data_IF_624280540201
#
_entry.id   IF_624280540201
#
_cell.length_a   1.000
_cell.length_b   1.000
_cell.length_c   1.000
_cell.angle_alpha   90.00
_cell.angle_beta   90.00
_cell.angle_gamma   90.00
#
_symmetry.space_group_name_H-M   'P 1'
#
loop_
_entity.id
_entity.type
_entity.pdbx_description
1 polymer ?
#
# COMPACT_ATOMS: atom_id res chain seq x y z
N UNK A 1 -57.87 20.38 10.50
CA UNK A 1 -56.77 20.25 11.20
C UNK A 1 -56.31 19.75 11.24
N UNK A 2 -55.31 19.30 10.24
CA UNK A 2 -54.34 17.77 10.55
C UNK A 2 -52.99 18.17 10.96
N UNK A 3 -52.74 17.79 12.24
CA UNK A 3 -51.59 17.82 13.31
C UNK A 3 -50.39 17.43 12.47
N UNK A 4 -49.43 17.50 11.64
CA UNK A 4 -48.22 16.99 11.34
C UNK A 4 -47.27 16.37 12.85
N UNK A 5 -47.22 15.61 12.89
CA UNK A 5 -45.98 14.97 14.06
C UNK A 5 -44.40 14.35 12.97
N UNK A 6 -43.79 15.34 13.04
CA UNK A 6 -42.89 15.06 11.95
C UNK A 6 -41.81 14.50 13.46
N UNK A 7 -41.12 12.92 13.69
CA UNK A 7 -40.52 12.62 14.51
C UNK A 7 -39.11 12.91 13.76
N UNK A 8 -38.25 13.43 14.78
CA UNK A 8 -36.94 13.58 14.18
C UNK A 8 -36.27 12.62 14.20
N UNK A 9 -35.87 11.54 13.48
CA UNK A 9 -34.68 10.05 13.57
C UNK A 9 -33.18 10.97 13.82
N UNK A 10 -32.81 10.81 14.79
CA UNK A 10 -31.54 11.04 15.08
C UNK A 10 -30.47 10.27 14.45
N UNK A 11 -30.29 10.16 13.20
CA UNK A 11 -29.42 9.47 12.69
C UNK A 11 -27.75 9.04 13.00
N UNK A 12 -27.68 8.80 14.21
CA UNK A 12 -26.69 8.40 14.85
C UNK A 12 -25.53 8.04 13.84
N UNK A 13 -25.04 9.05 12.99
CA UNK A 13 -23.91 8.94 11.63
C UNK A 13 -22.02 7.82 12.81
N UNK A 14 -22.11 7.15 13.51
CA UNK A 14 -21.24 6.59 13.88
C UNK A 14 -19.93 6.76 12.45
N UNK A 15 -19.28 8.09 13.11
CA UNK A 15 -18.00 8.28 11.76
C UNK A 15 -17.27 7.50 12.94
N UNK A 16 -17.09 6.25 12.35
CA UNK A 16 -15.54 5.37 12.60
C UNK A 16 -14.53 6.34 12.27
N UNK A 17 -13.73 7.20 12.80
CA UNK A 17 -12.70 7.69 13.31
C UNK A 17 -11.71 6.97 12.06
N UNK A 18 -11.52 6.80 11.16
CA UNK A 18 -10.16 6.90 9.72
C UNK A 18 -9.53 8.02 10.59
N UNK A 19 -8.66 7.30 11.49
CA UNK A 19 -6.94 7.76 11.39
C UNK A 19 -6.52 7.56 10.61
N UNK A 20 -6.48 8.92 9.05
CA UNK A 20 -5.71 9.05 8.18
C UNK A 20 -4.51 8.91 8.15
N UNK A 21 -3.78 7.65 8.51
CA UNK A 21 -2.07 7.40 8.39
C UNK A 21 -2.10 8.63 6.73
N UNK A 22 -1.05 9.31 7.59
CA UNK A 22 -0.51 10.49 6.74
C UNK A 22 0.93 9.73 6.03
N UNK A 23 0.79 9.94 4.74
CA UNK A 23 1.88 9.16 4.55
C UNK A 23 2.15 10.94 3.18
N UNK A 24 3.50 10.73 2.75
CA UNK A 24 4.09 11.65 2.36
C UNK A 24 4.88 11.08 1.23
N UNK A 25 4.07 11.88 0.14
CA UNK A 25 4.46 11.11 -1.24
C UNK A 25 5.40 12.53 -1.99
N UNK A 26 7.21 11.92 -1.71
CA UNK A 26 7.98 12.60 -2.57
C UNK A 26 8.45 11.99 -3.75
N UNK A 27 8.52 12.82 -5.12
CA UNK A 27 9.01 12.05 -6.26
C UNK A 27 10.42 11.95 -6.06
N UNK A 28 10.93 10.73 -6.28
CA UNK A 28 12.25 10.01 -6.48
C UNK A 28 12.58 10.69 -8.22
N UNK A 29 13.42 11.10 -8.35
CA UNK A 29 14.43 11.45 -9.33
C UNK A 29 15.00 10.12 -9.94
N UNK A 30 14.86 10.08 -10.94
CA UNK A 30 15.70 8.79 -11.75
C UNK A 30 15.15 7.65 -11.66
N UNK A 31 14.53 7.16 -10.84
CA UNK A 31 13.68 5.71 -10.62
C UNK A 31 13.30 4.90 -12.27
N UNK A 32 13.07 6.26 -12.87
CA UNK A 32 12.85 5.60 -14.63
C UNK A 32 13.83 5.45 -15.43
N UNK A 33 14.85 5.65 -14.55
CA UNK A 33 16.64 5.67 -15.58
C UNK A 33 16.60 4.03 -15.14
N UNK A 34 16.41 3.44 -14.66
CA UNK A 34 16.73 1.91 -14.05
C UNK A 34 15.99 1.12 -15.62
N UNK A 35 15.41 1.34 -16.08
CA UNK A 35 14.50 0.19 -17.39
C UNK A 35 13.91 0.71 -19.00
N UNK A 36 14.68 1.88 -19.47
CA UNK A 36 14.30 1.47 -20.37
C UNK A 36 13.17 2.09 -21.36
N UNK A 37 12.65 2.67 -20.19
CA UNK A 37 11.04 2.49 -19.96
C UNK A 37 10.06 3.03 -21.26
N UNK A 38 8.80 2.02 -21.46
CA UNK A 38 8.22 2.90 -22.59
C UNK A 38 7.18 3.96 -22.66
N UNK A 39 6.94 4.47 -23.52
CA UNK A 39 6.57 5.34 -23.73
C UNK A 39 4.72 5.72 -22.95
N UNK A 40 4.15 6.39 -22.29
CA UNK A 40 2.96 5.86 -21.03
C UNK A 40 2.64 7.02 -19.74
N UNK A 41 1.31 6.73 -19.07
CA UNK A 41 1.48 7.51 -17.88
C UNK A 41 2.11 6.01 -16.59
N UNK A 42 1.92 6.87 -15.11
CA UNK A 42 2.40 5.65 -14.16
C UNK A 42 2.00 5.09 -13.98
N UNK A 43 2.32 3.92 -13.32
CA UNK A 43 1.04 2.62 -12.51
C UNK A 43 0.57 3.05 -11.07
N UNK A 44 0.01 2.65 -10.74
CA UNK A 44 -0.57 3.31 -9.14
C UNK A 44 -1.31 1.47 -8.49
N UNK A 45 -0.92 1.35 -7.25
CA UNK A 45 -1.65 0.50 -6.35
C UNK A 45 -2.19 0.94 -5.36
N UNK A 46 -3.07 -0.04 -4.79
CA UNK A 46 -3.64 0.24 -3.47
C UNK A 46 -2.94 -0.62 -2.85
N UNK A 47 -2.29 0.05 -1.32
CA UNK A 47 -1.14 -1.34 -0.62
C UNK A 47 -2.46 -1.24 0.45
N UNK A 48 -2.51 -2.15 1.28
CA UNK A 48 -3.24 -2.22 2.73
C UNK A 48 -2.29 -2.76 3.53
N UNK A 49 -1.55 -2.28 4.75
CA UNK A 49 -0.90 -2.67 5.43
C UNK A 49 -1.96 -2.96 6.69
N UNK A 50 -1.51 -3.95 7.16
CA UNK A 50 -2.71 -4.68 8.32
C UNK A 50 -1.42 -4.30 9.69
N UNK A 51 -2.57 -3.65 10.61
CA UNK A 51 -1.87 -3.10 11.84
C UNK A 51 -2.04 -3.93 13.20
N UNK A 52 -1.47 -4.76 13.09
CA UNK A 52 -1.28 -5.69 14.17
C UNK A 52 0.15 -7.29 13.60
N UNK A 53 -0.13 -8.12 14.90
CA UNK A 53 1.16 -8.85 14.80
C UNK A 53 0.90 -10.05 13.82
N UNK A 54 0.17 -10.04 12.97
CA UNK A 54 -0.30 -11.13 11.35
C UNK A 54 0.54 -11.38 10.98
N UNK A 55 0.85 -12.21 10.77
CA UNK A 55 2.36 -13.00 9.78
C UNK A 55 1.53 -13.82 8.45
N UNK A 56 1.50 -12.99 7.13
CA UNK A 56 1.12 -14.32 6.16
C UNK A 56 1.86 -15.25 6.11
N UNK A 57 0.76 -16.53 6.55
CA UNK A 57 0.68 -18.44 6.43
C UNK A 57 1.90 -18.60 5.46
N UNK A 58 0.66 -17.84 3.95
CA UNK A 58 1.45 -18.36 2.53
C UNK A 58 1.41 -16.62 1.70
N UNK A 59 2.53 -17.02 1.04
CA UNK A 59 3.18 -15.34 0.11
C UNK A 59 1.82 -15.15 -0.87
N UNK A 60 1.05 -16.22 -1.20
CA UNK A 60 -0.41 -16.11 -2.31
C UNK A 60 -1.69 -16.16 -1.71
N UNK A 61 -1.57 -16.20 -0.41
CA UNK A 61 -2.98 -16.34 0.38
C UNK A 61 -3.54 -14.90 1.51
N UNK A 62 -3.99 -14.01 0.95
CA UNK A 62 -4.73 -12.59 1.40
C UNK A 62 -4.82 -13.38 3.09
N UNK A 63 -4.36 -12.23 3.75
CA UNK A 63 -4.98 -11.99 5.17
C UNK A 63 -6.39 -12.17 5.78
N UNK A 64 -6.51 -13.36 6.68
CA UNK A 64 -7.96 -13.65 7.05
C UNK A 64 -9.04 -12.23 7.11
N UNK A 65 -10.35 -11.94 6.57
CA UNK A 65 -11.10 -11.10 6.40
C UNK A 65 -12.26 -11.51 7.30
N UNK A 66 -11.84 -12.56 8.42
CA UNK A 66 -12.71 -12.32 10.02
C UNK A 66 -12.41 -12.02 10.70
N UNK A 67 -11.36 -10.49 10.91
CA UNK A 67 -10.25 -9.92 11.84
C UNK A 67 -9.46 -10.70 12.27
N UNK A 68 -9.56 -12.11 12.04
CA UNK A 68 -7.97 -12.50 13.10
C UNK A 68 -6.39 -11.48 12.66
N UNK A 69 -6.72 -11.05 11.04
CA UNK A 69 -5.13 -10.10 10.64
C UNK A 69 -5.20 -8.88 11.43
N UNK A 70 -6.02 -8.30 12.64
CA UNK A 70 -6.53 -7.45 12.95
C UNK A 70 -7.44 -6.68 12.35
N UNK A 71 -7.62 -5.91 13.24
CA UNK A 71 -9.47 -4.61 13.04
C UNK A 71 -8.54 -3.37 12.57
N UNK A 72 -7.26 -2.96 12.82
CA UNK A 72 -6.29 -1.90 12.17
C UNK A 72 -6.10 -2.06 10.82
N UNK A 73 -6.43 -1.65 9.82
CA UNK A 73 -6.01 -1.40 8.27
C UNK A 73 -5.88 -0.16 7.71
N UNK A 74 -4.52 -0.09 7.18
CA UNK A 74 -4.09 1.49 6.70
C UNK A 74 -4.09 1.16 4.99
N UNK A 75 -4.87 2.09 4.70
CA UNK A 75 -4.84 1.89 3.44
C UNK A 75 -4.21 2.98 2.18
N UNK A 76 -3.00 2.81 1.74
CA UNK A 76 -2.03 3.56 1.14
C UNK A 76 -2.17 3.73 -0.59
N UNK A 77 -2.39 4.80 -1.34
CA UNK A 77 -2.22 4.76 -2.73
C UNK A 77 -0.71 5.30 -2.96
N UNK A 78 -0.55 3.79 -3.62
CA UNK A 78 1.19 4.04 -4.35
C UNK A 78 1.45 4.17 -5.76
N UNK A 79 2.15 5.72 -6.03
CA UNK A 79 2.17 5.50 -7.75
C UNK A 79 3.60 5.74 -8.11
N UNK A 80 3.66 5.26 -9.24
CA UNK A 80 4.93 4.41 -9.63
C UNK A 80 6.18 6.24 -9.45
N UNK A 81 7.06 5.79 -9.82
CA UNK A 81 8.27 7.04 -9.03
C UNK A 81 7.97 7.92 -8.14
N UNK A 82 7.09 7.57 -7.25
CA UNK A 82 6.82 8.13 -5.99
C UNK A 82 7.06 7.26 -4.64
N UNK A 83 8.07 8.05 -4.31
CA UNK A 83 8.21 7.61 -2.76
C UNK A 83 7.16 8.04 -1.38
N UNK A 84 6.46 7.11 -1.26
CA UNK A 84 5.29 6.84 -0.18
C UNK A 84 6.07 6.91 0.91
N UNK A 85 6.62 7.82 2.25
CA UNK A 85 6.68 7.46 3.13
C UNK A 85 5.95 7.72 4.28
N UNK A 86 6.14 5.97 5.26
CA UNK A 86 5.17 6.01 5.94
C UNK A 86 5.42 6.81 7.48
N UNK A 87 4.03 6.76 8.49
CA UNK A 87 4.37 7.58 9.37
C UNK A 87 4.66 6.46 10.50
N UNK A 88 6.00 6.82 11.47
CA UNK A 88 6.28 6.01 12.20
C UNK A 88 5.79 5.20 13.11
N UNK A 89 4.54 5.36 12.81
CA UNK A 89 3.41 4.90 14.23
C UNK A 89 2.94 3.71 13.01
N UNK A 90 2.89 3.67 12.33
CA UNK A 90 2.71 2.73 11.01
C UNK A 90 3.76 1.84 10.55
N UNK A 91 4.47 1.45 10.85
CA UNK A 91 5.85 0.65 10.65
C UNK A 91 5.30 -0.71 10.37
N UNK A 92 5.64 -0.58 8.87
CA UNK A 92 4.89 -1.87 8.59
C UNK A 92 5.77 -3.08 9.22
N UNK A 93 5.61 -4.07 10.46
CA UNK A 93 6.02 -5.21 10.84
C UNK A 93 5.01 -6.35 10.85
N UNK A 94 4.00 -5.94 10.31
CA UNK A 94 2.86 -7.49 9.60
C UNK A 94 2.81 -7.12 8.28
N UNK A 95 1.64 -7.91 7.91
CA UNK A 95 1.25 -8.14 6.40
C UNK A 95 0.59 -6.85 6.07
N UNK A 96 1.15 -6.93 4.93
CA UNK A 96 0.91 -6.04 3.52
C UNK A 96 0.53 -6.99 2.26
N UNK A 97 -0.61 -6.58 1.84
CA UNK A 97 -0.99 -6.86 0.46
C UNK A 97 -1.18 -5.34 -0.47
N UNK A 98 -1.67 -5.59 -1.65
CA UNK A 98 -1.84 -4.71 -2.94
C UNK A 98 -2.46 -5.34 -3.99
N UNK A 99 -3.05 -4.03 -4.18
CA UNK A 99 -3.57 -4.46 -5.77
C UNK A 99 -3.45 -3.50 -6.75
N UNK A 100 -3.34 -3.82 -8.40
CA UNK A 100 -3.10 -2.22 -8.80
C UNK A 100 -4.46 -1.59 -9.33
N UNK A 101 -4.56 -0.70 -9.41
CA UNK A 101 -5.69 0.63 -9.55
C UNK A 101 -5.57 1.40 -10.78
N UNK A 102 -4.33 1.09 -11.30
CA UNK A 102 -3.93 1.43 -12.95
C UNK A 102 -2.38 0.63 -13.07
N UNK A 103 -2.56 0.17 -14.34
CA UNK A 103 -1.57 -0.53 -15.09
C UNK A 103 -0.67 0.24 -15.73
N UNK A 104 0.32 -0.40 -15.65
CA UNK A 104 1.80 0.26 -15.90
C UNK A 104 1.59 0.85 -17.17
N UNK A 105 2.71 1.03 -17.78
CA UNK A 105 3.06 1.36 -19.29
C UNK A 105 3.12 0.35 -20.18
N UNK A 106 2.45 0.03 -21.27
CA UNK A 106 2.33 -0.77 -22.42
C UNK A 106 3.84 -1.28 -22.78
N UNK A 107 4.58 -2.65 -22.40
CA UNK A 107 5.09 -3.29 -22.65
C UNK A 107 6.41 -3.17 -21.71
N UNK A 108 5.87 -2.85 -20.03
CA UNK A 108 6.11 -3.41 -19.22
C UNK A 108 6.24 -5.06 -18.74
N UNK A 109 7.11 -5.68 -17.85
CA UNK A 109 7.26 -7.18 -18.23
C UNK A 109 6.82 -7.20 -16.64
N UNK A 110 6.62 -6.54 -16.03
CA UNK A 110 6.30 -6.44 -14.25
C UNK A 110 6.32 -5.42 -13.32
N UNK A 111 5.44 -5.19 -12.33
CA UNK A 111 5.31 -4.59 -11.39
C UNK A 111 5.89 -5.14 -10.01
N UNK A 112 6.23 -4.54 -8.97
CA UNK A 112 6.52 -4.71 -7.41
C UNK A 112 6.77 -3.76 -6.82
N UNK A 113 5.85 -3.75 -5.52
CA UNK A 113 5.97 -3.07 -4.67
C UNK A 113 7.11 -3.19 -3.76
N UNK A 114 8.11 -1.90 -3.62
CA UNK A 114 9.63 -2.12 -2.92
C UNK A 114 9.52 -1.29 -1.77
N UNK A 115 9.85 -1.83 -0.50
CA UNK A 115 9.28 -1.46 0.78
C UNK A 115 10.84 -1.06 1.56
N UNK A 116 10.84 -0.03 1.81
CA UNK A 116 12.66 0.29 2.26
C UNK A 116 11.96 0.33 3.89
N UNK A 117 13.60 0.20 4.42
CA UNK A 117 13.99 -0.33 6.02
C UNK A 117 13.21 1.78 6.81
N UNK A 118 14.04 2.71 6.17
CA UNK A 118 14.08 4.00 7.00
C UNK A 118 13.27 4.78 5.65
N UNK A 119 12.89 5.87 6.67
CA UNK A 119 12.14 7.24 5.78
C UNK A 119 12.41 7.88 4.81
N UNK A 120 12.55 7.29 3.98
CA UNK A 120 12.97 7.60 2.14
C UNK A 120 13.36 6.34 1.16
N UNK A 121 12.86 6.60 -0.04
CA UNK A 121 13.30 5.66 -1.46
C UNK A 121 14.61 5.55 -2.05
N UNK A 122 15.38 6.79 -1.28
CA UNK A 122 17.23 6.35 -1.37
C UNK A 122 18.25 4.71 -0.62
N UNK A 123 18.72 4.30 -2.03
CA UNK A 123 19.90 3.25 -1.54
C UNK A 123 20.83 3.73 -0.87
N UNK A 124 20.91 3.33 0.57
CA UNK A 124 22.13 3.45 0.95
C UNK A 124 22.23 2.10 1.62
N UNK A 125 23.28 1.73 2.47
CA UNK A 125 24.01 0.98 3.30
C UNK A 125 22.93 0.29 4.41
N UNK A 126 22.31 1.33 5.07
CA UNK A 126 21.47 1.55 6.25
C UNK A 126 20.09 1.14 5.36
N UNK A 127 19.66 2.01 4.60
CA UNK A 127 18.41 1.71 3.52
C UNK A 127 18.24 0.77 2.72
N UNK A 128 18.36 -0.55 3.03
CA UNK A 128 18.20 -1.70 2.05
C UNK A 128 16.20 -1.69 1.98
N UNK A 129 16.16 -2.17 1.03
CA UNK A 129 14.60 -2.71 0.18
C UNK A 129 14.51 -4.10 0.25
N UNK A 130 12.86 -4.26 0.23
CA UNK A 130 12.42 -5.49 -0.54
C UNK A 130 11.75 -5.32 -1.86
N UNK A 131 11.44 -6.05 -2.49
CA UNK A 131 10.38 -6.09 -3.64
C UNK A 131 9.71 -7.16 -4.09
N UNK A 132 8.11 -7.04 -4.00
CA UNK A 132 7.55 -8.29 -3.89
C UNK A 132 7.13 -8.00 -5.09
N UNK A 133 6.49 -8.86 -6.25
CA UNK A 133 5.98 -9.14 -7.25
C UNK A 133 4.58 -8.75 -7.21
N UNK A 134 4.12 -7.96 -8.49
CA UNK A 134 2.30 -8.43 -8.66
C UNK A 134 2.15 -9.83 -9.38
N UNK A 135 1.35 -10.86 -9.29
CA UNK A 135 1.23 -11.64 -10.35
C UNK A 135 0.79 -11.51 -12.11
N UNK A 136 0.80 -9.95 -12.34
CA UNK A 136 0.46 -9.12 -13.46
C UNK A 136 0.83 -8.33 -13.43
N UNK A 137 0.43 -7.45 -14.32
CA UNK A 137 0.56 -6.09 -14.95
C UNK A 137 -0.78 -5.09 -14.90
N UNK A 138 -2.47 -6.36 -14.93
CA UNK A 138 -3.47 -5.25 -15.49
C UNK A 138 -3.92 -4.75 -14.00
N UNK A 139 -4.88 -4.10 -14.21
CA UNK A 139 -6.00 -3.45 -12.60
C UNK A 139 -6.47 -4.89 -11.39
N UNK A 140 -6.32 -5.76 -12.32
CA UNK A 140 -6.70 -7.06 -11.28
C UNK A 140 -5.61 -7.86 -10.69
N UNK A 141 -4.51 -7.38 -10.85
CA UNK A 141 -3.34 -8.05 -10.44
C UNK A 141 -3.06 -7.79 -8.90
N UNK A 142 -2.53 -8.60 -8.07
CA UNK A 142 -2.32 -8.62 -6.83
C UNK A 142 -0.84 -8.95 -6.33
N UNK A 143 -0.40 -8.16 -5.82
CA UNK A 143 0.68 -8.62 -4.85
C UNK A 143 -0.22 -9.11 -3.96
N UNK A 144 0.43 -10.99 -3.60
CA UNK A 144 -0.05 -11.76 -2.24
C UNK A 144 0.37 -10.93 -1.10
N UNK A 145 0.55 -11.58 -0.31
CA UNK A 145 0.73 -11.44 1.40
C UNK A 145 2.20 -11.34 1.54
N UNK A 146 2.52 -9.98 1.74
CA UNK A 146 3.95 -9.72 2.33
C UNK A 146 4.40 -9.32 3.79
N UNK A 147 5.27 -10.12 4.74
CA UNK A 147 5.65 -10.14 5.73
C UNK A 147 6.93 -8.76 5.76
N UNK A 148 7.25 -8.26 6.74
CA UNK A 148 8.36 -7.75 7.01
C UNK A 148 9.32 -8.45 7.30
N UNK A 149 10.81 -8.56 6.64
CA UNK A 149 11.77 -9.35 6.42
C UNK A 149 12.97 -8.64 7.64
N UNK A 150 13.67 -10.10 8.13
CA UNK A 150 14.48 -9.89 9.10
C UNK A 150 14.15 -8.99 10.22
N UNK A 151 13.14 -8.99 10.40
CA UNK A 151 12.23 -8.60 12.13
C UNK A 151 12.35 -6.75 12.49
N UNK A 152 12.55 -6.01 11.40
CA UNK A 152 12.42 -4.74 11.23
C UNK A 152 11.39 -4.54 10.15
N UNK A 153 10.84 -3.06 11.09
CA UNK A 153 9.81 -2.42 10.17
C UNK A 153 10.45 -1.47 9.04
N UNK A 154 9.27 -1.57 8.26
CA UNK A 154 9.47 -0.30 6.97
C UNK A 154 8.93 0.89 7.23
N UNK A 155 9.74 1.98 6.80
CA UNK A 155 9.52 3.53 6.97
C UNK A 155 9.09 3.91 5.82
N UNK A 156 9.30 3.79 4.65
CA UNK A 156 8.84 4.12 2.74
C UNK A 156 8.11 2.79 2.30
N UNK A 157 7.56 3.08 0.86
CA UNK A 157 7.47 2.50 -0.17
C UNK A 157 6.97 2.66 -1.09
N UNK A 158 7.31 2.12 -2.79
CA UNK A 158 7.23 2.63 -4.09
C UNK A 158 6.48 1.80 -4.67
N UNK A 159 6.12 1.87 -5.76
CA UNK A 159 6.19 1.23 -7.01
C UNK A 159 7.35 1.37 -8.14
N UNK A 160 7.35 0.21 -8.36
CA UNK A 160 8.32 -0.46 -9.49
C UNK A 160 7.75 -0.93 -10.55
N UNK A 161 7.99 -0.74 -12.09
CA UNK A 161 7.74 -1.29 -13.23
C UNK A 161 8.70 -1.54 -14.45
N UNK A 162 9.01 -2.72 -14.69
CA UNK A 162 10.35 -2.58 -15.50
C UNK A 162 9.76 -3.31 -16.84
#
# INVERSE_FOLDING_TARGET
>A
MHLFKTSIVFASLFLFGATSAIAVAVPVPNLEKRAGKPTGGPARANVIVYAGPYTCSDPNTPPPTDGSAGTGKTYLGVTENVCTILNPFLSITGAVTANLVQAPKTGTAGCYIEMYKEAGCGLTLTNQFHGWPFNGIDTASTMGCANAVGGFGYGAMTLLCV
#
